data_IF_234573301152
#
_entry.id   IF_234573301152
#
_cell.length_a   1.000
_cell.length_b   1.000
_cell.length_c   1.000
_cell.angle_alpha   90.00
_cell.angle_beta   90.00
_cell.angle_gamma   90.00
#
_symmetry.space_group_name_H-M   'P 1'
#
loop_
_entity.id
_entity.type
_entity.pdbx_description
1 polymer ?
#
# COMPACT_ATOMS: atom_id res chain seq x y z
N UNK A 1 -22.80 9.56 -2.51
CA UNK A 1 -22.25 10.69 -1.39
C UNK A 1 -20.82 10.50 -0.96
N UNK A 2 -19.80 10.33 -1.36
CA UNK A 2 -18.91 10.59 -0.85
C UNK A 2 -18.48 11.13 0.93
N UNK A 3 -18.94 9.87 1.86
CA UNK A 3 -18.67 10.55 3.16
C UNK A 3 -17.02 11.30 2.94
N UNK A 4 -17.26 12.45 4.08
CA UNK A 4 -16.14 13.01 4.14
C UNK A 4 -15.40 11.85 5.61
N UNK A 5 -14.29 11.66 5.10
CA UNK A 5 -13.50 11.40 5.98
C UNK A 5 -13.09 12.78 6.91
N UNK A 6 -13.24 12.11 8.44
CA UNK A 6 -13.12 13.43 9.06
C UNK A 6 -12.35 12.83 10.12
N UNK A 7 -11.26 13.73 11.04
CA UNK A 7 -10.00 13.16 11.96
C UNK A 7 -10.99 13.92 13.17
N UNK A 8 -10.66 13.20 14.16
CA UNK A 8 -11.52 14.49 15.53
C UNK A 8 -10.60 15.39 16.07
N UNK A 9 -8.95 15.39 15.73
CA UNK A 9 -8.61 16.80 15.71
C UNK A 9 -8.26 17.47 14.50
N UNK A 10 -8.04 17.00 13.41
CA UNK A 10 -7.72 17.90 12.39
C UNK A 10 -9.16 18.51 11.40
N UNK A 11 -10.35 18.02 11.77
CA UNK A 11 -11.64 17.99 11.07
C UNK A 11 -11.29 17.19 9.77
N UNK A 12 -12.28 17.42 8.38
CA UNK A 12 -11.82 17.00 7.37
C UNK A 12 -11.01 16.74 6.83
N UNK A 13 -10.54 15.29 6.18
CA UNK A 13 -9.37 15.05 5.87
C UNK A 13 -9.40 14.27 4.41
N UNK A 14 -8.51 14.12 3.40
CA UNK A 14 -8.73 13.35 2.87
C UNK A 14 -9.10 12.02 2.65
N UNK A 15 -9.64 11.01 1.66
CA UNK A 15 -9.35 9.92 1.99
C UNK A 15 -8.04 8.63 2.42
N UNK A 16 -7.07 9.07 2.26
CA UNK A 16 -6.05 9.24 3.31
C UNK A 16 -5.20 9.67 4.11
N UNK A 17 -5.86 10.18 5.05
CA UNK A 17 -4.91 11.20 6.56
C UNK A 17 -4.34 10.08 6.92
N UNK A 18 -2.88 10.58 7.04
CA UNK A 18 -1.91 10.30 8.01
C UNK A 18 -2.05 10.87 8.94
N UNK A 19 -2.77 10.63 10.70
CA UNK A 19 -2.88 11.80 11.05
C UNK A 19 -1.09 11.72 11.84
N UNK A 20 -0.86 12.36 12.32
CA UNK A 20 0.97 13.60 13.24
C UNK A 20 0.94 12.46 14.60
N UNK A 21 0.01 11.63 14.88
CA UNK A 21 0.00 10.09 15.78
C UNK A 21 -0.92 8.97 15.65
N UNK A 22 -0.45 8.32 14.60
CA UNK A 22 -1.39 6.91 14.75
C UNK A 22 -0.38 5.95 15.68
N UNK A 23 -1.47 5.28 16.68
CA UNK A 23 -1.38 4.65 17.29
C UNK A 23 -1.54 3.16 17.57
N UNK A 24 -1.62 2.20 18.11
CA UNK A 24 -1.88 0.76 18.24
C UNK A 24 -3.76 0.76 17.76
N UNK A 25 -4.13 1.62 18.77
CA UNK A 25 -5.81 1.73 18.84
C UNK A 25 -5.74 2.63 17.58
N UNK A 26 -5.26 3.05 16.66
CA UNK A 26 -5.98 3.63 15.58
C UNK A 26 -5.66 1.94 14.35
N UNK A 27 -4.58 1.51 14.47
CA UNK A 27 -4.62 0.51 13.38
C UNK A 27 -5.99 -0.58 13.82
N UNK A 28 -6.30 -1.22 15.00
CA UNK A 28 -7.23 -1.80 15.88
C UNK A 28 -8.21 -1.15 14.96
N UNK A 29 -8.77 -0.31 15.19
CA UNK A 29 -10.06 0.04 14.98
C UNK A 29 -10.31 0.14 13.03
N UNK A 30 -8.78 -0.07 12.34
CA UNK A 30 -9.14 0.23 11.19
C UNK A 30 -9.15 -1.17 10.68
N UNK A 31 -8.10 -2.61 11.57
CA UNK A 31 -8.25 -3.66 11.56
C UNK A 31 -9.68 -4.26 11.71
N UNK A 32 -10.32 -4.09 12.73
CA UNK A 32 -12.01 -4.16 12.99
C UNK A 32 -12.79 -3.50 11.95
N UNK A 33 -12.82 -2.50 11.51
CA UNK A 33 -13.71 -1.81 10.62
C UNK A 33 -13.57 -3.06 8.91
N UNK A 34 -11.94 -3.35 8.28
CA UNK A 34 -11.78 -3.91 7.52
C UNK A 34 -12.02 -5.26 7.61
N UNK A 35 -12.19 -6.25 8.74
CA UNK A 35 -12.25 -7.24 9.20
C UNK A 35 -13.89 -8.01 8.71
N UNK A 36 -14.84 -6.06 9.76
CA UNK A 36 -16.30 -6.45 9.61
C UNK A 36 -17.24 -6.25 8.38
N UNK A 37 -16.28 -5.44 7.60
CA UNK A 37 -16.59 -4.86 5.76
C UNK A 37 -16.02 -6.51 5.04
N UNK A 38 -15.69 -7.47 5.29
CA UNK A 38 -15.48 -8.50 5.09
C UNK A 38 -16.74 -9.54 4.54
N UNK A 39 -17.35 -9.03 3.71
CA UNK A 39 -19.12 -9.96 3.70
C UNK A 39 -18.34 -9.93 2.06
N UNK A 40 -19.44 -11.28 1.99
CA UNK A 40 -19.48 -12.49 2.72
C UNK A 40 -18.02 -13.08 3.34
N UNK A 41 -18.38 -13.85 4.17
CA UNK A 41 -17.19 -14.86 4.66
C UNK A 41 -16.21 -15.42 4.00
N UNK A 42 -16.87 -15.62 2.54
CA UNK A 42 -16.10 -16.58 1.74
C UNK A 42 -15.30 -15.80 1.19
N UNK A 43 -15.31 -14.63 0.81
CA UNK A 43 -14.63 -13.97 0.00
C UNK A 43 -13.10 -13.31 1.20
N UNK A 44 -12.15 -13.82 0.23
CA UNK A 44 -10.99 -13.09 1.43
C UNK A 44 -10.92 -11.50 1.29
N UNK A 45 -11.07 -11.32 2.60
CA UNK A 45 -10.74 -9.58 2.98
C UNK A 45 -9.79 -8.82 2.32
N UNK A 46 -10.27 -7.64 1.69
CA UNK A 46 -8.71 -6.80 1.37
C UNK A 46 -7.61 -6.84 2.32
N UNK A 47 -5.90 -7.11 2.13
CA UNK A 47 -5.28 -7.49 3.31
C UNK A 47 -5.08 -5.63 3.58
N UNK A 48 -4.28 -5.75 4.76
CA UNK A 48 -3.34 -4.17 5.08
C UNK A 48 -2.13 -4.89 5.26
N UNK A 49 -1.49 -4.44 3.98
CA UNK A 49 0.12 -5.50 3.68
C UNK A 49 1.00 -4.45 4.62
N UNK A 50 1.42 -4.64 5.56
CA UNK A 50 2.48 -3.86 6.19
C UNK A 50 3.80 -4.97 6.14
N UNK A 51 4.81 -3.92 5.77
CA UNK A 51 6.27 -4.53 5.66
C UNK A 51 6.28 -4.62 7.29
N UNK A 52 6.99 -6.05 7.40
CA UNK A 52 7.84 -6.82 8.85
C UNK A 52 8.62 -7.41 8.71
N UNK A 53 10.00 -7.61 9.50
CA UNK A 53 10.26 -6.21 10.09
C UNK A 53 10.34 -5.21 9.35
N UNK A 54 9.60 -4.22 10.30
CA UNK A 54 10.38 -2.56 9.39
C UNK A 54 11.96 -2.36 9.37
N UNK A 55 12.08 -1.31 8.50
CA UNK A 55 13.68 -1.11 8.79
C UNK A 55 14.26 0.02 9.66
N UNK A 56 15.21 -0.70 9.63
CA UNK A 56 15.79 0.33 11.18
C UNK A 56 15.34 1.53 11.05
N UNK A 57 14.37 2.31 12.12
CA UNK A 57 14.58 4.12 11.88
C UNK A 57 12.79 4.00 11.29
N UNK A 58 12.58 2.92 10.84
CA UNK A 58 11.15 2.99 10.01
C UNK A 58 10.12 2.96 11.23
N UNK A 59 8.70 3.87 10.54
CA UNK A 59 7.43 3.59 11.77
C UNK A 59 6.26 3.46 10.67
N UNK A 60 5.19 2.79 11.34
CA UNK A 60 4.45 2.64 10.69
C UNK A 60 3.45 4.46 10.91
N UNK A 61 3.18 5.17 9.68
CA UNK A 61 2.50 6.21 9.86
C UNK A 61 0.99 6.36 9.26
N UNK A 62 0.50 5.05 8.77
CA UNK A 62 -0.45 5.37 8.57
C UNK A 62 -1.53 4.32 7.96
N UNK A 63 -2.86 3.93 7.96
CA UNK A 63 -3.52 3.25 7.73
C UNK A 63 -4.44 3.36 7.45
N UNK A 64 -5.12 2.90 6.12
CA UNK A 64 -6.55 3.36 5.76
C UNK A 64 -7.32 2.52 4.82
N UNK A 65 -8.59 2.20 4.79
CA UNK A 65 -9.02 1.55 3.73
C UNK A 65 -10.31 2.23 2.71
N UNK A 66 -10.97 1.74 1.64
CA UNK A 66 -11.48 2.56 0.62
C UNK A 66 -12.65 1.89 0.41
N UNK A 67 -14.03 2.14 0.34
CA UNK A 67 -15.27 0.88 0.18
C UNK A 67 -16.55 1.80 0.32
N UNK A 68 -17.43 1.19 0.29
CA UNK A 68 -19.03 2.13 0.75
C UNK A 68 -19.87 0.74 1.73
N UNK A 69 -20.65 0.70 2.04
CA UNK A 69 -21.65 0.10 2.55
C UNK A 69 -22.00 -1.00 2.06
N UNK A 70 -22.22 -1.30 0.65
CA UNK A 70 -22.53 -2.21 -0.11
C UNK A 70 -22.05 -3.31 -0.64
N UNK A 71 -20.72 -2.09 -1.17
CA UNK A 71 -19.04 -3.01 -1.78
C UNK A 71 -18.87 -3.74 -0.63
N UNK A 72 -18.14 -3.51 0.59
CA UNK A 72 -17.60 -3.34 1.48
C UNK A 72 -16.41 -2.75 1.05
N UNK A 73 -15.23 -3.05 1.76
CA UNK A 73 -13.68 -3.12 1.96
C UNK A 73 -13.04 -3.16 0.72
N UNK A 74 -12.83 -2.39 -0.56
CA UNK A 74 -12.17 -2.96 -2.18
C UNK A 74 -10.95 -2.53 -1.75
N UNK A 75 -10.21 -1.63 -1.09
CA UNK A 75 -8.66 -1.14 -1.33
C UNK A 75 -8.00 -1.09 0.32
N UNK A 76 -7.23 -1.04 0.59
CA UNK A 76 -6.36 -0.98 1.88
C UNK A 76 -5.23 -0.02 1.36
N UNK A 77 -4.67 0.83 2.45
CA UNK A 77 -3.52 1.34 2.41
C UNK A 77 -2.48 0.97 3.68
N UNK A 78 -1.39 0.93 3.63
CA UNK A 78 -0.58 1.11 5.23
C UNK A 78 0.89 1.97 4.33
N UNK A 79 0.94 3.23 5.25
CA UNK A 79 1.52 3.74 5.12
C UNK A 79 3.24 3.87 6.04
N UNK A 80 4.34 3.93 5.83
CA UNK A 80 5.41 3.45 6.49
C UNK A 80 6.09 4.48 6.14
N UNK A 81 7.14 5.34 7.13
CA UNK A 81 8.23 6.73 7.10
C UNK A 81 9.41 6.53 7.90
N UNK A 82 10.26 6.65 7.59
CA UNK A 82 11.85 6.69 7.66
C UNK A 82 12.95 7.27 6.60
N UNK A 83 14.35 6.83 7.30
CA UNK A 83 15.23 7.42 6.32
C UNK A 83 15.49 6.97 5.11
N UNK A 84 15.29 7.41 4.22
CA UNK A 84 15.96 6.95 2.65
C UNK A 84 17.36 6.39 2.86
N UNK A 85 17.41 4.93 1.86
CA UNK A 85 18.67 4.42 2.00
C UNK A 85 19.63 4.55 1.43
N UNK A 86 19.92 6.04 0.71
CA UNK A 86 20.67 6.47 0.01
C UNK A 86 21.47 7.75 0.57
N UNK A 87 20.73 8.92 1.14
CA UNK A 87 21.21 10.15 1.54
C UNK A 87 20.66 10.26 3.10
N UNK A 88 20.12 9.37 3.70
CA UNK A 88 19.10 9.50 4.88
C UNK A 88 18.20 10.39 4.79
N UNK A 89 17.63 11.13 3.87
CA UNK A 89 16.30 11.96 4.01
C UNK A 89 15.57 11.19 4.43
N UNK A 90 14.35 12.29 4.58
CA UNK A 90 13.09 11.63 4.70
C UNK A 90 12.33 10.78 3.89
N UNK A 91 11.91 9.36 4.00
CA UNK A 91 11.43 8.66 2.77
C UNK A 91 10.00 8.00 3.19
N UNK A 92 9.26 7.82 2.28
CA UNK A 92 7.88 7.07 2.94
C UNK A 92 7.62 6.16 1.79
N UNK A 93 6.94 4.88 2.39
CA UNK A 93 6.63 3.93 1.35
C UNK A 93 5.14 3.68 1.92
N UNK A 94 4.38 3.40 0.03
CA UNK A 94 2.93 2.96 0.54
C UNK A 94 2.93 1.75 0.02
N UNK A 95 2.07 1.00 0.41
CA UNK A 95 1.51 -0.81 0.09
C UNK A 95 -0.42 -0.47 0.10
N UNK A 96 -0.60 -0.75 -1.06
CA UNK A 96 -1.39 -0.44 -1.42
C UNK A 96 -2.56 -1.87 -1.78
N UNK A 97 -3.54 -2.65 -1.34
CA UNK A 97 -4.18 -3.32 -1.89
C UNK A 97 -5.49 -3.24 -2.60
N UNK A 98 -5.48 -3.45 -3.60
CA UNK A 98 -7.10 -3.20 -3.74
C UNK A 98 -7.52 -4.20 -5.14
N UNK A 99 -8.81 -4.31 -4.90
CA UNK A 99 -9.33 -4.79 -6.09
C UNK A 99 -8.98 -4.46 -7.49
N UNK A 100 -9.46 -5.36 -8.91
CA UNK A 100 -9.28 -4.57 -10.09
C UNK A 100 -10.41 -3.50 -10.07
N UNK A 101 -10.49 -2.51 -10.51
CA UNK A 101 -11.07 -1.60 -11.24
C UNK A 101 -10.76 -0.46 -10.12
N UNK A 102 -10.77 -0.44 -9.12
CA UNK A 102 -10.55 0.50 -7.38
C UNK A 102 -9.85 2.01 -8.14
N UNK A 103 -8.51 1.51 -8.44
CA UNK A 103 -7.53 2.78 -8.79
C UNK A 103 -7.09 3.57 -7.52
N UNK A 104 -7.06 2.95 -6.30
CA UNK A 104 -6.40 3.62 -5.48
C UNK A 104 -4.96 3.60 -5.30
N UNK A 105 -4.29 2.60 -5.67
CA UNK A 105 -2.80 2.66 -6.17
C UNK A 105 -2.44 3.55 -7.22
N UNK A 106 -3.17 2.83 -8.63
CA UNK A 106 -2.86 4.22 -9.81
C UNK A 106 -2.61 5.75 -9.36
N UNK A 107 -3.80 5.94 -8.55
CA UNK A 107 -3.50 7.46 -8.16
C UNK A 107 -2.39 7.68 -7.42
N UNK A 108 -2.50 7.17 -6.55
CA UNK A 108 -1.17 7.44 -5.68
C UNK A 108 0.15 7.04 -6.32
N UNK A 109 0.53 6.59 -7.36
CA UNK A 109 1.03 6.53 -8.59
C UNK A 109 1.55 7.23 -9.41
N UNK A 110 0.37 8.32 -9.44
CA UNK A 110 0.23 9.10 -10.98
C UNK A 110 -0.22 8.68 -11.85
N UNK A 111 -0.68 7.24 -12.20
CA UNK A 111 -1.11 6.97 -13.21
C UNK A 111 -2.70 7.16 -13.86
N UNK A 112 -2.45 6.75 -14.82
CA UNK A 112 -4.13 7.42 -15.49
C UNK A 112 -5.10 5.83 -15.60
N UNK A 113 -6.12 6.14 -15.21
CA UNK A 113 -6.92 4.36 -15.43
C UNK A 113 -6.78 3.82 -13.72
N UNK A 114 -7.84 3.01 -13.10
CA UNK A 114 -7.95 2.33 -12.12
C UNK A 114 -6.80 0.78 -12.44
N UNK A 115 -6.42 0.25 -13.15
CA UNK A 115 -5.49 -0.07 -13.28
C UNK A 115 -4.36 -0.09 -13.27
N UNK A 116 -3.12 -0.83 -13.26
CA UNK A 116 -1.60 -0.66 -13.62
C UNK A 116 -1.39 -0.80 -15.01
N UNK A 117 -2.58 -1.01 -16.13
CA UNK A 117 -2.17 -1.17 -17.64
C UNK A 117 -2.36 -2.43 -17.80
N UNK A 118 -3.03 -2.49 -19.49
CA UNK A 118 -3.16 -3.50 -19.91
C UNK A 118 -2.09 -4.70 -20.30
N UNK A 119 -1.07 -3.58 -20.26
CA UNK A 119 0.23 -4.62 -20.38
C UNK A 119 0.68 -5.40 -19.44
N UNK A 120 0.49 -4.78 -17.97
CA UNK A 120 0.77 -5.26 -17.02
C UNK A 120 -0.19 -6.27 -16.89
N UNK A 121 -0.86 -6.20 -16.54
CA UNK A 121 -2.43 -7.36 -16.62
C UNK A 121 -2.18 -8.43 -17.73
N UNK A 122 -1.80 -8.08 -18.85
CA UNK A 122 -1.83 -9.50 -20.05
C UNK A 122 -0.66 -10.07 -19.38
N UNK A 123 0.61 -9.44 -19.19
CA UNK A 123 1.97 -10.35 -18.49
C UNK A 123 1.48 -11.03 -17.12
N UNK A 124 0.65 -11.02 -16.22
CA UNK A 124 0.51 -11.52 -15.52
C UNK A 124 -1.04 -12.88 -15.77
N UNK A 125 -1.72 -12.02 -16.29
CA UNK A 125 -2.61 -13.27 -17.02
C UNK A 125 -2.80 -14.37 -17.90
N UNK A 126 -1.54 -13.87 -19.06
CA UNK A 126 -1.40 -14.64 -20.11
C UNK A 126 0.12 -14.77 -20.50
N UNK A 127 1.13 -15.38 -19.34
CA UNK A 127 2.68 -15.18 -19.95
C UNK A 127 3.00 -16.35 -21.28
N UNK A 128 1.92 -16.04 -22.33
CA UNK A 128 2.02 -16.59 -23.55
C UNK A 128 3.53 -16.37 -24.53
N UNK A 129 3.64 -17.71 -25.26
CA UNK A 129 4.91 -17.67 -25.95
C UNK A 129 5.07 -16.55 -26.74
N UNK A 130 6.04 -15.92 -26.90
CA UNK A 130 6.32 -14.83 -27.52
C UNK A 130 6.47 -13.14 -26.69
N UNK A 131 6.32 -13.13 -25.67
CA UNK A 131 6.23 -12.09 -24.75
C UNK A 131 7.59 -12.58 -23.78
N UNK A 132 9.00 -11.75 -24.65
CA UNK A 132 9.83 -11.95 -23.53
C UNK A 132 8.99 -11.61 -21.96
N UNK A 133 9.88 -12.71 -20.98
CA UNK A 133 9.58 -13.07 -19.98
C UNK A 133 10.41 -11.48 -19.43
N UNK A 134 8.85 -11.11 -18.64
CA UNK A 134 9.61 -9.62 -18.43
C UNK A 134 10.12 -9.74 -16.97
N UNK A 135 11.37 -9.59 -16.69
CA UNK A 135 12.08 -9.21 -15.49
C UNK A 135 11.31 -8.73 -14.59
N UNK A 136 10.75 -9.06 -13.57
CA UNK A 136 10.29 -8.14 -12.56
C UNK A 136 12.07 -7.21 -12.04
N UNK A 137 11.55 -6.12 -11.70
CA UNK A 137 12.62 -5.17 -11.29
C UNK A 137 12.57 -5.31 -10.06
N UNK A 138 11.58 -5.89 -8.85
CA UNK A 138 11.64 -6.28 -7.51
C UNK A 138 11.07 -6.89 -6.91
N UNK A 139 11.71 -7.85 -5.97
CA UNK A 139 10.14 -9.30 -6.05
C UNK A 139 10.58 -8.92 -4.35
N UNK A 140 9.27 -8.81 -3.91
CA UNK A 140 9.18 -9.25 -2.22
C UNK A 140 8.22 -10.19 -1.87
N UNK A 141 8.40 -10.53 -1.00
CA UNK A 141 7.20 -11.75 0.25
C UNK A 141 5.79 -11.14 0.81
N UNK A 142 5.05 -11.93 0.02
CA UNK A 142 3.47 -11.65 0.49
C UNK A 142 2.91 -12.89 0.63
N UNK A 143 2.91 -13.00 2.32
CA UNK A 143 2.29 -14.18 2.82
C UNK A 143 3.11 -15.57 2.76
N UNK A 144 4.69 -15.49 2.81
CA UNK A 144 5.84 -16.24 2.66
C UNK A 144 5.92 -16.97 1.30
N UNK A 145 5.31 -16.03 0.28
CA UNK A 145 5.15 -16.16 -1.43
C UNK A 145 5.96 -15.22 -2.17
N UNK A 146 6.81 -15.51 -2.45
CA UNK A 146 7.54 -14.10 -3.61
C UNK A 146 6.62 -14.09 -4.42
N UNK A 147 6.75 -12.73 -4.71
CA UNK A 147 5.66 -12.07 -5.69
C UNK A 147 6.43 -10.75 -6.18
N UNK A 148 6.34 -10.93 -7.76
CA UNK A 148 7.14 -9.60 -8.64
C UNK A 148 6.98 -8.83 -8.86
N UNK A 149 7.28 -7.82 -8.85
CA UNK A 149 6.56 -6.08 -8.88
C UNK A 149 7.40 -5.52 -10.16
N UNK A 150 6.80 -4.94 -10.57
CA UNK A 150 7.34 -4.46 -12.04
C UNK A 150 7.24 -2.46 -12.16
N UNK A 151 8.18 -2.27 -11.97
CA UNK A 151 8.12 -0.65 -11.99
C UNK A 151 6.96 -0.30 -13.30
N UNK A 152 5.58 0.61 -12.65
CA UNK A 152 5.06 1.48 -13.56
C UNK A 152 5.25 3.00 -13.69
N UNK A 153 4.79 3.38 -15.01
CA UNK A 153 4.88 4.72 -15.30
C UNK A 153 4.53 5.95 -13.90
N UNK A 154 5.34 6.82 -13.19
CA UNK A 154 5.29 7.42 -12.29
C UNK A 154 5.75 8.89 -12.50
N UNK A 155 5.60 9.86 -11.81
CA UNK A 155 6.59 10.94 -11.97
C UNK A 155 7.55 11.09 -10.96
N UNK A 156 8.69 11.97 -11.37
CA UNK A 156 9.73 11.76 -11.08
C UNK A 156 9.82 12.33 -9.85
N UNK A 157 9.38 12.55 -8.42
CA UNK A 157 9.25 12.44 -7.21
C UNK A 157 9.16 11.50 -6.74
N UNK A 158 8.44 10.13 -7.11
CA UNK A 158 8.31 9.10 -6.62
C UNK A 158 8.62 7.73 -7.71
N UNK A 159 9.02 6.67 -7.00
CA UNK A 159 8.49 5.50 -7.92
C UNK A 159 7.79 4.67 -7.24
N UNK A 160 6.97 4.13 -8.82
CA UNK A 160 5.72 3.42 -8.04
C UNK A 160 6.33 1.90 -8.69
N UNK A 161 5.52 0.61 -7.77
CA UNK A 161 5.70 -0.89 -8.81
C UNK A 161 4.58 -1.40 -8.18
N UNK A 162 3.94 -1.83 -9.09
CA UNK A 162 2.40 -3.16 -9.04
C UNK A 162 3.39 -4.44 -9.58
N UNK A 163 1.85 -5.18 -8.42
CA UNK A 163 2.54 -7.03 -8.73
C UNK A 163 0.67 -7.44 -8.41
N UNK A 164 0.92 -8.65 -8.57
CA UNK A 164 -0.09 -9.15 -8.14
C UNK A 164 -0.28 -10.23 -6.94
N UNK A 165 -1.17 -9.81 -5.79
CA UNK A 165 -0.88 -10.91 -4.80
C UNK A 165 -2.43 -11.11 -4.06
N UNK A 166 -3.11 -12.57 -3.92
CA UNK A 166 -3.89 -12.85 -3.65
C UNK A 166 -5.35 -12.66 -4.34
N UNK A 167 -4.80 -12.38 -5.74
CA UNK A 167 -5.98 -11.79 -6.41
C UNK A 167 -6.11 -10.52 -6.75
N UNK A 168 -5.49 -10.07 -5.92
CA UNK A 168 -5.49 -8.01 -5.55
C UNK A 168 -4.21 -7.38 -6.17
N UNK A 169 -4.47 -6.15 -6.49
CA UNK A 169 -3.74 -5.50 -7.44
C UNK A 169 -2.47 -4.74 -6.20
N UNK A 170 -1.35 -5.75 -6.08
CA UNK A 170 -0.51 -4.80 -5.09
C UNK A 170 0.29 -3.78 -5.54
N UNK A 171 0.26 -2.58 -4.79
CA UNK A 171 1.40 -1.13 -5.30
C UNK A 171 2.00 -0.87 -4.55
N UNK A 172 3.37 -0.88 -4.53
CA UNK A 172 4.56 -0.43 -3.35
C UNK A 172 4.75 0.76 -4.31
N UNK A 173 4.57 2.32 -3.55
CA UNK A 173 4.93 3.20 -4.06
C UNK A 173 5.90 3.92 -2.80
N UNK A 174 7.05 4.55 -3.20
CA UNK A 174 8.12 4.88 -2.39
C UNK A 174 8.48 6.38 -2.84
N UNK A 175 8.37 7.51 -1.99
CA UNK A 175 9.10 8.63 -1.75
C UNK A 175 10.38 9.11 -1.01
N UNK A 176 11.61 9.73 -1.24
CA UNK A 176 11.18 10.21 -3.27
C UNK A 176 11.48 9.04 -3.44
N UNK A 177 11.98 9.11 -5.18
CA UNK A 177 11.96 8.17 -6.36
C UNK A 177 13.24 7.14 -6.05
N UNK A 178 14.46 7.50 -5.13
CA UNK A 178 15.44 6.72 -4.78
C UNK A 178 15.11 5.75 -3.70
N UNK A 179 13.88 6.16 -2.87
CA UNK A 179 13.47 5.19 -1.95
C UNK A 179 12.53 4.25 -2.51
N UNK A 180 12.59 3.84 -3.64
CA UNK A 180 12.22 2.49 -4.51
C UNK A 180 13.33 1.14 -4.18
N UNK A 181 14.73 1.88 -4.02
CA UNK A 181 15.95 0.78 -3.32
C UNK A 181 15.36 0.11 -2.13
N UNK A 182 14.64 0.63 -1.47
CA UNK A 182 14.05 -0.31 -0.34
C UNK A 182 13.62 -1.69 -0.97
N UNK A 183 12.45 -1.53 -1.99
CA UNK A 183 12.20 -2.76 -2.73
C UNK A 183 12.87 -3.81 -3.46
N UNK A 184 14.46 -3.62 -3.42
CA UNK A 184 15.57 -4.40 -4.00
C UNK A 184 15.49 -4.99 -2.96
N UNK A 185 15.44 -4.77 -1.50
CA UNK A 185 16.22 -5.71 -0.18
C UNK A 185 14.61 -6.85 -0.67
N UNK A 186 15.09 -7.79 0.70
CA UNK A 186 14.20 -8.58 0.95
C UNK A 186 12.53 -7.68 2.10
N UNK A 187 11.72 -7.45 1.23
CA UNK A 187 10.46 -6.90 1.99
C UNK A 187 9.97 -7.89 1.86
N UNK A 188 9.11 -8.05 3.30
CA UNK A 188 8.26 -8.97 3.68
C UNK A 188 6.98 -8.08 4.13
N UNK A 189 5.70 -8.53 3.58
CA UNK A 189 4.24 -7.83 3.84
C UNK A 189 3.54 -8.90 4.66
N UNK A 190 3.17 -8.50 5.82
CA UNK A 190 2.65 -9.07 6.40
C UNK A 190 0.94 -8.86 6.66
N UNK A 191 -0.13 -9.33 6.62
CA UNK A 191 -1.38 -9.05 6.92
C UNK A 191 -1.74 -8.22 8.16
N UNK A 192 -1.80 -7.14 8.17
CA UNK A 192 -2.22 -6.40 9.98
C UNK A 192 -3.55 -7.27 10.44
N UNK A 193 -4.91 -7.49 9.32
CA UNK A 193 -5.73 -7.92 9.69
C UNK A 193 -5.78 -9.38 10.25
N UNK A 194 -4.48 -10.37 9.63
CA UNK A 194 -4.47 -11.96 10.40
C UNK A 194 -3.09 -11.69 11.68
N UNK A 195 -2.48 -10.25 11.34
CA UNK A 195 -1.79 -10.48 12.71
C UNK A 195 -0.85 -9.49 12.65
N UNK A 196 -1.30 -8.56 13.86
CA UNK A 196 -0.38 -7.28 14.37
C UNK A 196 0.68 -7.26 14.98
N UNK A 197 1.83 -7.01 14.72
CA UNK A 197 3.31 -7.16 15.30
C UNK A 197 3.30 -5.96 16.44
N UNK A 198 3.39 -6.88 17.80
CA UNK A 198 3.80 -6.34 19.29
C UNK A 198 4.31 -5.33 19.29
N UNK A 199 5.67 -5.77 18.65
CA UNK A 199 7.21 -4.51 18.38
C UNK A 199 6.68 -3.76 17.55
N UNK A 200 5.31 -3.39 16.84
CA UNK A 200 5.20 -2.59 15.46
C UNK A 200 5.41 -0.84 16.48
N UNK A 201 6.21 -0.02 15.77
CA UNK A 201 6.59 1.12 16.11
C UNK A 201 5.60 2.40 15.31
N UNK A 202 5.29 2.96 15.91
CA UNK A 202 4.14 4.43 15.63
C UNK A 202 4.44 5.40 15.76
N UNK A 203 4.08 6.33 14.66
CA UNK A 203 3.65 7.86 14.87
C UNK A 203 4.66 8.54 14.35
N UNK A 204 5.52 8.35 13.29
CA UNK A 204 6.26 9.51 12.82
C UNK A 204 5.14 10.18 11.58
N UNK A 205 5.65 11.58 12.01
CA UNK A 205 4.66 11.96 10.40
C UNK A 205 5.15 11.94 9.40
N UNK A 206 4.23 11.40 8.71
CA UNK A 206 5.20 11.28 7.06
C UNK A 206 5.45 11.87 6.16
N UNK A 207 6.27 12.87 5.78
CA UNK A 207 6.83 13.68 4.76
C UNK A 207 6.40 13.98 3.95
N UNK A 208 5.82 12.84 2.83
CA UNK A 208 5.01 13.26 1.69
C UNK A 208 3.98 12.96 1.48
N UNK A 209 3.05 12.30 2.24
CA UNK A 209 1.33 11.92 2.60
C UNK A 209 0.81 13.01 3.37
N UNK A 210 1.46 13.63 4.14
CA UNK A 210 1.03 14.86 4.95
C UNK A 210 0.67 15.55 3.49
N UNK A 211 -1.14 15.80 3.05
CA UNK A 211 -1.13 16.41 2.32
C UNK A 211 -0.65 18.18 1.82
N UNK A 212 -0.28 17.99 0.89
CA UNK A 212 0.11 19.45 0.28
C UNK A 212 -1.01 20.33 0.19
N UNK A 213 -1.49 20.65 1.58
CA UNK A 213 -2.58 21.58 1.59
C UNK A 213 -2.71 22.71 0.13
#
# INVERSE_FOLDING_TARGET
>A
MHGESRCLRCGPVSPLHVPEHIGAEIVASVVEQVVAAADPPDRPGVPLWCPWPLPPGWTLTGVAWAGDERSGVRATAVACAGPAPLDGGPADLLFVAEEPGVGLGTRFAGMPGPDPGPELAAALTDPGPGHAERVPHAKIRVGGHPTPLWLVNSPTDRSAYAGEARGMWLHAIAWPASAGHLLAEEVVLHDLAEWTPPELVYGAPSPYLHGAA
#
